data_IF_869320725493
#
_entry.id   IF_869320725493
#
_cell.length_a   1.000
_cell.length_b   1.000
_cell.length_c   1.000
_cell.angle_alpha   90.00
_cell.angle_beta   90.00
_cell.angle_gamma   90.00
#
_symmetry.space_group_name_H-M   'P 1'
#
loop_
_entity.id
_entity.type
_entity.pdbx_description
1 polymer ?
#
# COMPACT_ATOMS: atom_id res chain seq x y z
N UNK A 1 7.73 4.61 45.28
CA UNK A 1 8.46 5.34 44.23
C UNK A 1 7.10 5.90 43.53
N UNK A 2 6.98 6.70 43.34
CA UNK A 2 5.71 8.02 42.69
C UNK A 2 5.95 7.53 41.02
N UNK A 3 5.14 7.21 40.06
CA UNK A 3 5.15 7.18 38.73
C UNK A 3 4.64 8.84 38.45
N UNK A 4 5.43 9.46 37.51
CA UNK A 4 5.61 10.71 37.43
C UNK A 4 4.20 10.96 36.51
N UNK A 5 3.49 12.09 37.10
CA UNK A 5 1.77 11.89 36.11
C UNK A 5 2.19 12.47 35.36
N UNK A 6 1.79 12.39 33.79
CA UNK A 6 1.78 12.55 32.24
C UNK A 6 1.07 14.01 32.13
N UNK A 7 2.51 14.98 32.03
CA UNK A 7 1.49 16.12 31.37
C UNK A 7 0.47 16.15 30.69
N UNK A 8 -0.28 17.59 30.87
CA UNK A 8 -1.12 17.33 29.23
C UNK A 8 -0.28 17.85 28.22
N UNK A 9 -0.04 17.27 27.13
CA UNK A 9 0.41 17.19 26.06
C UNK A 9 0.79 16.11 25.74
N UNK A 10 1.29 15.30 26.39
CA UNK A 10 2.19 13.59 25.95
C UNK A 10 0.93 12.55 25.43
N UNK A 11 -0.63 13.05 25.01
CA UNK A 11 -1.14 12.34 24.50
C UNK A 11 -1.05 11.79 22.74
N UNK A 12 0.04 10.96 22.86
CA UNK A 12 0.60 10.85 21.02
C UNK A 12 -0.79 9.97 20.54
N UNK A 13 -0.74 10.77 19.06
CA UNK A 13 -1.98 10.72 18.58
C UNK A 13 -2.06 9.28 17.91
N UNK A 14 -2.51 8.60 17.93
CA UNK A 14 -2.74 6.90 17.51
C UNK A 14 -3.16 7.50 15.88
N UNK A 15 -3.06 7.43 15.02
CA UNK A 15 -3.69 7.22 13.70
C UNK A 15 -4.19 6.03 13.00
N UNK A 16 -5.48 5.89 12.22
CA UNK A 16 -5.98 4.89 11.89
C UNK A 16 -6.37 4.94 10.17
N UNK A 17 -5.39 3.42 9.87
CA UNK A 17 -5.31 3.75 8.35
C UNK A 17 -6.54 3.29 7.26
N UNK A 18 -6.49 3.12 6.29
CA UNK A 18 -7.42 3.70 5.29
C UNK A 18 -8.39 1.65 4.83
N UNK A 19 -9.50 1.71 4.94
CA UNK A 19 -10.55 0.50 4.06
C UNK A 19 -9.61 -0.12 2.91
N UNK A 20 -9.85 -1.11 3.05
CA UNK A 20 -8.88 -2.11 2.00
C UNK A 20 -9.91 -1.57 0.43
N UNK A 21 -8.67 -1.96 -0.50
CA UNK A 21 -9.59 -1.33 -2.47
C UNK A 21 -9.35 -3.12 -2.31
N UNK A 22 -10.27 -4.00 -2.55
CA UNK A 22 -10.46 -5.28 -2.83
C UNK A 22 -11.59 -5.61 -3.01
N UNK A 23 -11.63 -6.94 -4.34
CA UNK A 23 -12.74 -7.89 -4.58
C UNK A 23 -12.46 -9.25 -5.31
N UNK A 24 -13.63 -10.03 -4.76
CA UNK A 24 -13.47 -11.31 -5.26
C UNK A 24 -12.57 -12.11 -6.60
N UNK A 25 -12.55 -10.67 -7.42
CA UNK A 25 -11.36 -10.82 -8.68
C UNK A 25 -9.79 -10.62 -8.20
N UNK A 26 -9.36 -10.25 -6.85
CA UNK A 26 -8.27 -9.76 -6.72
C UNK A 26 -7.32 -11.06 -6.96
N UNK A 27 -5.88 -10.54 -7.75
CA UNK A 27 -5.03 -11.92 -7.76
C UNK A 27 -4.50 -11.41 -7.50
N UNK A 28 -3.21 -9.87 -7.46
CA UNK A 28 -2.67 -9.54 -6.37
C UNK A 28 -3.02 -8.52 -5.18
N UNK A 29 -2.62 -8.98 -4.46
CA UNK A 29 -3.10 -7.55 -3.00
C UNK A 29 -1.20 -7.32 -3.05
N UNK A 30 -1.95 -5.70 -3.30
CA UNK A 30 -0.16 -4.55 -2.88
C UNK A 30 -0.69 -4.07 -1.40
N UNK A 31 0.49 -4.72 -0.89
CA UNK A 31 0.35 -3.93 0.59
C UNK A 31 1.64 -2.94 0.57
N UNK A 32 1.23 -1.86 1.25
CA UNK A 32 1.81 -0.55 1.66
C UNK A 32 1.83 -0.79 3.46
N UNK A 33 3.10 -0.15 4.24
CA UNK A 33 2.57 0.00 5.25
C UNK A 33 1.75 0.10 6.21
N UNK A 34 1.50 1.90 5.98
CA UNK A 34 0.77 3.06 6.58
C UNK A 34 0.61 4.06 5.73
N UNK A 35 -0.64 4.20 5.67
CA UNK A 35 -0.84 5.69 4.72
C UNK A 35 -0.05 6.78 5.23
N UNK A 36 0.19 7.58 3.70
CA UNK A 36 0.52 8.71 4.17
C UNK A 36 -0.33 9.88 4.96
N UNK A 37 0.30 10.98 5.19
CA UNK A 37 -0.82 11.92 5.92
C UNK A 37 -1.60 12.67 5.18
N UNK A 38 -1.21 12.76 3.85
CA UNK A 38 -2.16 13.25 3.05
C UNK A 38 -3.19 12.35 2.88
N UNK A 39 -3.01 11.07 2.34
CA UNK A 39 -3.25 9.92 2.23
C UNK A 39 -4.87 9.68 3.41
N UNK A 40 -4.38 9.68 4.77
CA UNK A 40 -5.20 9.80 5.53
C UNK A 40 -5.98 11.14 5.53
N UNK A 41 -5.51 12.25 5.30
CA UNK A 41 -6.62 13.82 4.93
C UNK A 41 -7.60 13.49 4.50
N UNK A 42 -7.19 12.70 2.69
CA UNK A 42 -8.13 13.16 1.53
C UNK A 42 -8.61 11.87 1.33
N UNK A 43 -8.61 10.44 2.57
CA UNK A 43 -9.33 9.22 2.54
C UNK A 43 -8.61 8.55 1.17
N UNK A 44 -7.75 8.85 0.76
CA UNK A 44 -7.38 8.13 -0.71
C UNK A 44 -5.64 7.69 -1.09
N UNK A 45 -5.40 6.52 -1.23
CA UNK A 45 -4.68 5.82 -1.41
C UNK A 45 -3.46 6.33 -2.36
N UNK A 46 -2.35 6.53 -1.44
CA UNK A 46 -1.17 7.54 -2.50
C UNK A 46 -1.62 8.73 -3.06
N UNK A 47 -2.15 9.37 -2.35
CA UNK A 47 -2.72 10.51 -2.88
C UNK A 47 -1.32 11.93 -2.90
N UNK A 48 -0.30 11.27 -2.46
CA UNK A 48 0.43 12.11 -2.21
C UNK A 48 1.46 12.40 -3.95
N UNK A 49 1.38 13.51 -4.81
CA UNK A 49 1.65 13.94 -5.96
C UNK A 49 2.44 13.38 -6.66
N UNK A 50 4.02 13.10 -5.66
CA UNK A 50 5.04 12.85 -6.15
C UNK A 50 5.33 11.28 -5.73
N UNK A 51 4.09 10.44 -5.13
CA UNK A 51 4.33 9.33 -5.02
C UNK A 51 4.04 7.94 -6.65
N UNK A 52 4.88 7.67 -6.77
CA UNK A 52 5.38 6.66 -8.34
C UNK A 52 3.92 5.88 -8.57
N UNK A 53 3.05 5.54 -7.34
CA UNK A 53 2.10 3.83 -7.83
C UNK A 53 1.14 4.09 -8.57
N UNK A 54 0.49 5.19 -8.96
CA UNK A 54 -0.74 5.51 -10.03
C UNK A 54 0.11 5.80 -11.33
N UNK A 55 1.18 6.02 -11.05
CA UNK A 55 2.50 6.60 -12.64
C UNK A 55 3.03 5.09 -13.09
N UNK A 56 2.91 4.32 -11.54
CA UNK A 56 3.87 2.89 -12.35
C UNK A 56 2.80 2.27 -13.17
N UNK A 57 1.12 1.99 -12.67
CA UNK A 57 0.27 1.05 -13.08
C UNK A 57 -0.08 1.84 -13.98
N UNK A 58 0.33 3.51 -14.90
CA UNK A 58 -0.72 3.25 -16.02
C UNK A 58 0.55 3.42 -17.02
N UNK A 59 2.40 3.28 -16.15
CA UNK A 59 2.79 2.31 -17.38
C UNK A 59 3.18 0.73 -17.69
N UNK A 60 2.63 0.27 -16.58
CA UNK A 60 2.06 -1.03 -17.19
C UNK A 60 0.85 -1.26 -18.13
N UNK A 61 0.26 -0.71 -18.10
CA UNK A 61 -1.01 -0.80 -18.80
C UNK A 61 -0.94 0.78 -19.32
N UNK A 62 -0.71 1.25 -20.49
CA UNK A 62 -0.45 2.23 -21.08
C UNK A 62 -1.57 2.62 -21.85
N UNK A 63 -2.17 1.72 -22.83
CA UNK A 63 -3.43 1.75 -23.68
C UNK A 63 -4.93 1.88 -22.76
N UNK A 64 -4.62 1.91 -21.77
CA UNK A 64 -5.50 2.27 -21.02
C UNK A 64 -5.64 3.51 -19.71
N UNK A 65 -6.25 4.47 -19.96
CA UNK A 65 -5.75 5.78 -19.38
C UNK A 65 -6.25 5.80 -17.93
N UNK A 66 -5.11 5.90 -16.96
CA UNK A 66 -6.56 6.05 -15.72
C UNK A 66 -6.80 7.15 -15.32
N UNK A 67 -8.21 7.74 -14.92
CA UNK A 67 -8.82 8.82 -14.97
C UNK A 67 -7.91 10.20 -14.38
N UNK A 68 -8.41 10.80 -14.65
CA UNK A 68 -7.41 12.30 -13.42
C UNK A 68 -8.50 13.67 -13.42
N UNK A 69 -8.01 14.41 -12.56
CA UNK A 69 -9.29 15.48 -12.06
C UNK A 69 -9.64 15.57 -10.57
N UNK A 70 -10.73 15.87 -10.25
CA UNK A 70 -11.31 15.53 -8.79
C UNK A 70 -11.91 14.29 -8.15
N UNK A 71 -12.65 13.84 -9.49
CA UNK A 71 -13.38 12.78 -9.18
C UNK A 71 -12.94 11.17 -10.14
N UNK A 72 -11.43 11.23 -9.85
CA UNK A 72 -10.67 10.25 -10.42
C UNK A 72 -10.31 9.13 -9.49
N UNK A 73 -10.65 9.74 -8.50
CA UNK A 73 -10.26 9.05 -7.41
C UNK A 73 -11.16 7.50 -7.49
N UNK A 74 -12.41 7.75 -7.17
CA UNK A 74 -12.86 6.06 -7.63
C UNK A 74 -13.48 5.58 -8.87
N UNK A 75 -12.89 6.01 -9.72
CA UNK A 75 -12.25 5.80 -11.30
C UNK A 75 -10.84 4.48 -11.39
N UNK A 76 -10.15 5.08 -10.90
CA UNK A 76 -9.27 4.64 -10.71
C UNK A 76 -8.93 3.30 -9.42
N UNK A 77 -10.17 3.78 -8.18
CA UNK A 77 -10.06 2.52 -7.80
C UNK A 77 -11.07 1.08 -8.51
N UNK A 78 -11.56 1.72 -9.20
CA UNK A 78 -12.55 0.36 -9.88
C UNK A 78 -11.73 0.07 -11.40
N UNK A 79 -10.53 0.93 -11.79
CA UNK A 79 -9.52 0.51 -12.87
C UNK A 79 -8.96 -0.43 -12.01
N UNK A 80 -8.04 -0.48 -11.06
CA UNK A 80 -7.63 -1.13 -10.37
C UNK A 80 -8.09 -2.88 -9.80
N UNK A 81 -9.64 -3.13 -9.68
CA UNK A 81 -10.34 -3.83 -9.03
C UNK A 81 -10.52 -4.34 -10.47
N UNK A 82 -11.01 -4.29 -11.73
CA UNK A 82 -10.91 -4.35 -13.37
C UNK A 82 -9.67 -5.36 -13.60
N UNK A 83 -8.60 -5.05 -13.06
CA UNK A 83 -7.90 -5.31 -13.24
C UNK A 83 -6.98 -6.77 -12.19
N UNK A 84 -7.61 -7.01 -11.42
CA UNK A 84 -7.68 -8.15 -10.51
C UNK A 84 -6.47 -7.38 -9.72
N UNK A 85 -5.87 -6.15 -9.39
CA UNK A 85 -5.22 -5.69 -8.46
C UNK A 85 -6.48 -5.40 -7.08
N UNK A 86 -5.81 -5.41 -6.17
CA UNK A 86 -6.41 -4.91 -4.72
C UNK A 86 -4.95 -4.22 -3.31
N UNK A 87 -5.33 -3.42 -2.96
CA UNK A 87 -4.88 -2.31 -2.12
C UNK A 87 -5.03 -2.57 -0.59
N UNK A 88 -3.49 -2.65 0.16
CA UNK A 88 -4.24 -1.96 1.71
C UNK A 88 -3.34 -1.69 1.91
N UNK A 89 -2.76 -1.61 3.40
CA UNK A 89 -1.92 -1.99 4.22
C UNK A 89 -1.61 -3.16 5.59
N UNK A 90 -0.25 -3.50 5.54
CA UNK A 90 -0.31 -3.92 6.68
C UNK A 90 0.00 -3.53 8.24
N UNK A 91 -0.33 -1.78 8.39
CA UNK A 91 -0.81 -1.39 9.43
C UNK A 91 -2.05 -1.10 9.40
N UNK A 92 -3.01 -1.23 10.45
CA UNK A 92 -4.30 -0.97 10.86
C UNK A 92 -4.39 0.35 11.60
N UNK A 93 -2.96 0.88 12.50
CA UNK A 93 -2.96 2.11 13.32
C UNK A 93 -1.55 2.12 13.73
N UNK A 94 -1.06 3.17 13.90
CA UNK A 94 0.06 3.24 14.65
C UNK A 94 0.27 4.86 15.10
N UNK A 95 0.95 5.36 15.69
CA UNK A 95 1.84 6.57 16.50
C UNK A 95 2.81 6.78 15.11
N UNK A 96 2.76 8.04 14.85
CA UNK A 96 3.56 8.59 13.81
C UNK A 96 3.41 9.93 13.46
N UNK A 97 4.74 10.78 13.57
CA UNK A 97 4.65 11.52 13.10
C UNK A 97 5.15 12.21 11.61
N UNK A 98 4.54 12.87 10.76
CA UNK A 98 4.99 13.19 9.82
C UNK A 98 4.33 11.90 8.52
N UNK A 99 5.35 11.78 7.27
CA UNK A 99 4.80 10.43 6.53
C UNK A 99 5.80 9.26 6.36
N UNK A 100 7.19 9.27 6.81
CA UNK A 100 8.44 8.44 6.89
C UNK A 100 7.78 6.95 7.46
N UNK A 101 8.43 6.11 7.03
CA UNK A 101 7.89 4.48 7.77
C UNK A 101 8.57 4.88 8.93
N UNK A 102 10.30 4.80 8.72
CA UNK A 102 11.07 5.26 10.22
C UNK A 102 10.49 5.45 11.48
N UNK A 103 9.27 6.03 11.00
CA UNK A 103 8.77 6.87 12.42
C UNK A 103 7.58 6.12 12.62
N UNK A 104 7.11 5.10 12.44
CA UNK A 104 5.72 3.88 12.89
C UNK A 104 6.17 3.34 14.02
N UNK A 105 5.59 3.42 14.93
CA UNK A 105 5.83 3.57 16.50
C UNK A 105 4.26 2.61 16.64
N UNK A 106 4.21 1.38 17.60
CA UNK A 106 2.82 1.39 18.25
C UNK A 106 2.47 0.25 16.72
N UNK A 107 2.50 -0.24 16.03
CA UNK A 107 1.76 -0.67 14.89
C UNK A 107 1.11 -1.43 15.25
N UNK A 108 -0.37 -1.76 14.79
CA UNK A 108 -1.03 -2.65 14.73
C UNK A 108 -1.32 -3.09 13.32
N UNK A 109 -1.48 -4.21 13.46
CA UNK A 109 -1.39 -5.12 12.05
C UNK A 109 -2.41 -5.73 11.74
N UNK A 110 -3.15 -5.42 10.49
CA UNK A 110 -4.18 -5.95 9.68
C UNK A 110 -4.67 -7.01 9.73
N UNK A 111 -5.83 -7.24 10.18
CA UNK A 111 -5.76 -9.06 9.70
C UNK A 111 -5.85 -9.25 8.07
N UNK A 112 -4.79 -9.39 7.09
CA UNK A 112 -4.84 -9.81 6.08
C UNK A 112 -6.03 -10.72 5.63
N UNK A 113 -5.83 -11.83 6.58
CA UNK A 113 -6.83 -13.02 5.83
C UNK A 113 -8.02 -12.98 5.85
N UNK A 114 -8.35 -11.91 7.12
CA UNK A 114 -9.96 -11.76 6.63
C UNK A 114 -10.34 -11.67 5.57
N UNK A 115 -9.76 -10.86 5.05
CA UNK A 115 -9.97 -10.34 3.64
C UNK A 115 -10.67 -11.43 2.14
N UNK A 116 -10.28 -12.60 2.94
CA UNK A 116 -11.15 -13.50 2.30
C UNK A 116 -11.40 -14.19 0.72
N UNK A 117 -10.11 -13.38 -0.37
CA UNK A 117 -9.22 -13.28 -1.66
C UNK A 117 -9.38 -14.37 -2.30
N UNK A 118 -11.00 -14.99 -3.01
CA UNK A 118 -11.14 -16.42 -3.63
C UNK A 118 -10.16 -16.59 -4.91
N UNK A 119 -9.69 -15.54 -5.28
CA UNK A 119 -8.48 -15.43 -6.44
C UNK A 119 -7.15 -15.12 -6.70
N UNK A 120 -6.99 -14.97 -4.73
CA UNK A 120 -5.43 -14.34 -4.44
C UNK A 120 -4.19 -15.03 -4.81
N UNK A 121 -3.65 -14.78 -6.01
CA UNK A 121 -2.52 -15.52 -6.42
C UNK A 121 -1.12 -15.14 -5.79
N UNK A 122 -1.16 -14.07 -5.38
CA UNK A 122 0.21 -13.56 -5.09
C UNK A 122 0.11 -12.27 -3.98
N UNK A 123 0.80 -12.17 -3.11
CA UNK A 123 0.78 -10.67 -2.66
C UNK A 123 2.34 -10.05 -2.67
N UNK A 124 1.88 -8.53 -2.83
CA UNK A 124 3.47 -7.90 -3.22
C UNK A 124 3.16 -6.84 -2.05
N UNK A 125 4.34 -6.94 -1.49
CA UNK A 125 5.07 -5.77 -0.67
C UNK A 125 5.26 -4.42 -1.21
N UNK A 126 4.58 -3.26 -0.95
CA UNK A 126 4.99 -1.73 -1.58
C UNK A 126 6.26 -1.40 -0.65
N UNK A 127 7.66 -2.03 -0.74
CA UNK A 127 8.65 -1.61 0.02
C UNK A 127 8.97 -1.92 1.25
N UNK A 128 10.50 -1.71 1.64
CA UNK A 128 10.71 -2.91 2.92
C UNK A 128 10.28 -2.90 4.42
N UNK A 129 9.91 -1.96 4.28
CA UNK A 129 8.93 -1.68 6.02
C UNK A 129 7.72 -2.97 5.82
N UNK A 130 6.73 -2.93 4.49
CA UNK A 130 5.50 -3.99 4.51
C UNK A 130 6.15 -4.92 4.64
N UNK A 131 7.09 -5.33 3.78
CA UNK A 131 7.68 -6.67 3.43
C UNK A 131 8.40 -6.95 4.99
N UNK A 132 8.67 -6.42 5.88
CA UNK A 132 9.04 -6.72 6.92
C UNK A 132 7.73 -7.58 7.88
N UNK A 133 6.81 -7.36 7.36
CA UNK A 133 5.60 -8.34 8.10
C UNK A 133 5.18 -9.44 6.68
N UNK A 134 6.12 -9.77 5.97
CA UNK A 134 6.09 -11.28 4.64
C UNK A 134 5.80 -12.43 5.32
N UNK A 135 6.29 -12.58 6.95
CA UNK A 135 5.81 -13.95 7.50
C UNK A 135 4.17 -14.12 7.64
N UNK A 136 2.95 -12.75 8.01
CA UNK A 136 2.36 -12.66 8.10
C UNK A 136 1.60 -13.39 6.87
N UNK A 137 1.77 -12.60 6.15
CA UNK A 137 1.12 -12.61 4.56
C UNK A 137 1.82 -14.04 3.52
N UNK A 138 2.42 -14.84 3.93
CA UNK A 138 3.32 -16.34 3.88
C UNK A 138 2.30 -16.79 3.97
N UNK A 139 1.10 -16.52 5.15
CA UNK A 139 0.49 -17.60 5.91
C UNK A 139 -0.89 -18.13 4.90
N UNK A 140 -0.80 -17.13 4.36
CA UNK A 140 -2.21 -17.09 3.09
C UNK A 140 -1.94 -18.29 2.24
N UNK A 141 -0.37 -18.77 1.87
CA UNK A 141 -0.43 -19.97 1.26
C UNK A 141 -0.66 -19.66 -0.41
N UNK A 142 0.01 -18.31 -0.65
CA UNK A 142 0.63 -17.97 -2.05
C UNK A 142 1.80 -17.41 -1.44
N UNK A 143 2.20 -17.01 -3.10
CA UNK A 143 3.92 -16.48 -3.53
C UNK A 143 4.01 -14.80 -2.71
N UNK A 144 4.94 -14.46 -1.85
CA UNK A 144 5.18 -13.39 -1.45
C UNK A 144 5.85 -12.40 -2.05
N UNK A 145 6.36 -11.00 -2.89
CA UNK A 145 7.13 -10.56 -3.29
C UNK A 145 6.85 -9.23 -2.45
N UNK A 146 8.43 -8.52 -2.81
CA UNK A 146 9.01 -7.17 -2.13
C UNK A 146 9.42 -6.51 -3.25
N UNK A 147 8.45 -5.86 -3.66
CA UNK A 147 8.72 -4.63 -4.45
C UNK A 147 9.28 -3.17 -4.27
N UNK A 148 10.51 -2.60 -5.08
CA UNK A 148 10.84 -1.67 -4.39
C UNK A 148 9.66 -0.63 -4.18
N UNK A 149 10.09 0.73 -2.67
CA UNK A 149 8.61 1.41 -2.67
C UNK A 149 8.36 2.55 -3.74
N UNK A 150 7.18 2.83 -4.15
CA UNK A 150 6.15 3.57 -4.80
C UNK A 150 6.71 5.09 -4.69
N UNK A 151 7.02 5.20 -3.08
CA UNK A 151 7.75 6.83 -2.28
C UNK A 151 8.51 6.91 -3.16
N UNK A 152 8.17 8.76 -2.85
CA UNK A 152 8.97 9.70 -3.52
C UNK A 152 10.79 9.46 -2.48
N UNK A 153 10.65 9.21 -0.86
CA UNK A 153 11.33 8.50 0.06
C UNK A 153 12.32 7.63 -0.05
N UNK A 154 11.81 6.55 -1.52
CA UNK A 154 12.62 5.88 -1.76
C UNK A 154 13.33 6.47 -3.18
N UNK A 155 14.32 7.10 -2.93
CA UNK A 155 14.86 8.01 -3.93
C UNK A 155 16.00 7.37 -4.97
N UNK A 156 16.72 6.59 -4.25
CA UNK A 156 17.88 5.98 -4.81
C UNK A 156 17.84 4.70 -6.17
N UNK A 157 16.06 4.73 -6.01
CA UNK A 157 15.62 3.73 -7.29
C UNK A 157 14.90 4.69 -8.33
N UNK A 158 15.55 4.86 -9.71
CA UNK A 158 14.76 5.59 -10.66
C UNK A 158 13.88 4.87 -11.04
N UNK A 159 12.52 5.71 -11.43
CA UNK A 159 11.45 5.42 -11.92
C UNK A 159 11.14 3.92 -12.84
N UNK A 160 12.16 3.93 -13.75
CA UNK A 160 12.72 2.89 -14.73
C UNK A 160 12.99 1.40 -14.41
N UNK A 161 13.67 1.74 -13.12
CA UNK A 161 14.21 0.26 -12.18
C UNK A 161 13.09 0.31 -11.61
N UNK A 162 12.14 0.81 -11.00
CA UNK A 162 11.11 0.41 -9.68
C UNK A 162 9.95 -0.03 -11.26
N UNK A 163 9.52 0.58 -12.29
CA UNK A 163 8.79 0.04 -13.00
C UNK A 163 8.78 -1.82 -13.46
N UNK A 164 10.41 -1.64 -13.97
CA UNK A 164 10.89 -3.18 -14.20
C UNK A 164 10.64 -4.02 -13.16
N UNK A 165 11.53 -3.93 -11.53
CA UNK A 165 10.96 -4.88 -10.92
C UNK A 165 9.55 -4.90 -10.51
N UNK A 166 8.36 -4.06 -10.86
CA UNK A 166 6.78 -4.42 -10.29
C UNK A 166 6.27 -5.44 -11.78
N UNK A 167 6.62 -4.67 -13.20
CA UNK A 167 6.77 -5.54 -13.99
C UNK A 167 7.20 -6.86 -14.08
N UNK A 168 8.15 -7.28 -13.68
CA UNK A 168 8.80 -8.48 -13.58
C UNK A 168 7.55 -9.46 -12.60
N UNK A 169 7.12 -8.93 -11.75
CA UNK A 169 6.45 -9.41 -10.60
C UNK A 169 4.86 -9.48 -11.08
N UNK A 170 4.14 -8.55 -11.59
CA UNK A 170 2.92 -8.47 -12.30
C UNK A 170 2.38 -9.32 -13.10
N UNK A 171 3.44 -9.49 -14.01
CA UNK A 171 3.68 -10.26 -15.07
C UNK A 171 3.35 -11.92 -15.07
N UNK A 172 3.50 -12.06 -13.79
CA UNK A 172 3.25 -13.74 -13.51
C UNK A 172 1.86 -13.74 -13.24
N UNK A 173 1.05 -12.89 -12.76
CA UNK A 173 0.15 -13.31 -12.34
C UNK A 173 -1.54 -12.38 -12.65
N UNK A 174 -0.98 -11.52 -13.98
CA UNK A 174 -1.80 -10.38 -14.35
C UNK A 174 -1.44 -10.59 -16.11
N UNK A 175 -2.30 -9.72 -17.24
CA UNK A 175 -2.41 -9.71 -18.10
C UNK A 175 -1.97 -7.97 -18.51
N UNK A 176 -0.37 -7.93 -18.77
CA UNK A 176 0.18 -7.16 -19.16
C UNK A 176 0.36 -6.64 -20.22
N UNK A 177 -0.38 -5.72 -21.16
CA UNK A 177 0.02 -5.17 -22.65
C UNK A 177 1.44 -5.20 -23.00
#
# INVERSE_FOLDING_TARGET
>A
MNKPALRPGDAKVVLTGLAPIVSDNTAVLILGSFPGARSIAQQRYYAHPQNGFWRILQALWPAEPLATGEDSYEKRSRWLLDHGLGVWDVYASCEREGSLDSAIREGVLNDIASLRLPRLAAVAHNGGESFRHARHTRLLGVPVHRLPSSSPANASWSFERKLAAWREVFERYLVIP
#
